data_IF_677128078950
#
_entry.id   IF_677128078950
#
_cell.length_a   1.000
_cell.length_b   1.000
_cell.length_c   1.000
_cell.angle_alpha   90.00
_cell.angle_beta   90.00
_cell.angle_gamma   90.00
#
_symmetry.space_group_name_H-M   'P 1'
#
loop_
_entity.id
_entity.type
_entity.pdbx_description
1 polymer ?
#
# COMPACT_ATOMS: atom_id res chain seq x y z
N UNK A 1 -36.35 8.39 9.96
CA UNK A 1 -35.64 9.19 10.18
C UNK A 1 -35.28 9.47 11.28
N UNK A 2 -33.63 8.78 11.29
CA UNK A 2 -32.96 9.29 12.12
C UNK A 2 -31.71 9.98 11.80
N UNK A 3 -31.20 11.28 12.38
CA UNK A 3 -30.04 11.99 11.85
C UNK A 3 -28.94 11.48 12.10
N UNK A 4 -28.17 11.76 10.89
CA UNK A 4 -26.45 11.66 11.05
C UNK A 4 -25.86 12.35 11.89
N UNK A 5 -25.05 11.37 12.90
CA UNK A 5 -24.04 12.24 13.49
C UNK A 5 -22.50 11.05 13.72
N UNK A 6 -21.76 12.02 12.07
CA UNK A 6 -20.78 11.23 11.54
C UNK A 6 -19.47 12.08 11.51
N UNK A 7 -18.51 12.27 11.85
CA UNK A 7 -17.37 12.82 10.99
C UNK A 7 -17.07 14.19 11.76
N UNK A 8 -16.90 14.73 12.82
CA UNK A 8 -15.85 16.16 13.23
C UNK A 8 -14.34 15.91 13.36
N UNK A 9 -14.16 14.37 14.45
CA UNK A 9 -12.45 14.36 14.82
C UNK A 9 -11.44 13.67 14.28
N UNK A 10 -12.00 13.50 12.91
CA UNK A 10 -10.74 12.90 11.65
C UNK A 10 -10.07 14.61 10.75
N UNK A 11 -10.96 15.35 11.06
CA UNK A 11 -10.51 16.64 10.01
C UNK A 11 -9.26 17.78 10.73
N UNK A 12 -9.64 17.48 12.32
CA UNK A 12 -8.92 18.57 12.97
C UNK A 12 -7.41 17.93 13.18
N UNK A 13 -7.13 16.18 13.22
CA UNK A 13 -5.98 15.90 13.26
C UNK A 13 -5.30 16.04 12.23
N UNK A 14 -5.78 15.72 10.91
CA UNK A 14 -4.88 16.41 9.16
C UNK A 14 -4.75 17.68 9.42
N UNK A 15 -5.18 18.31 9.91
CA UNK A 15 -5.14 20.01 9.48
C UNK A 15 -3.81 20.30 10.34
N UNK A 16 -3.68 19.32 12.08
CA UNK A 16 -2.53 20.14 12.69
C UNK A 16 -1.20 19.39 11.97
N UNK A 17 -1.03 18.41 11.44
CA UNK A 17 -0.17 17.82 10.65
C UNK A 17 0.59 18.48 9.79
N UNK A 18 -0.54 19.07 8.67
CA UNK A 18 -0.04 19.85 7.53
C UNK A 18 0.54 21.40 8.27
N UNK A 19 0.67 21.86 9.48
CA UNK A 19 0.90 23.30 9.60
C UNK A 19 2.49 22.70 10.07
N UNK A 20 2.62 21.54 10.68
CA UNK A 20 3.92 21.53 11.69
C UNK A 20 4.85 21.51 10.28
N UNK A 21 4.52 20.60 8.71
CA UNK A 21 5.65 20.45 7.61
C UNK A 21 6.02 21.73 7.75
N UNK A 22 4.64 23.04 7.24
CA UNK A 22 5.43 23.86 6.54
C UNK A 22 5.85 24.77 7.08
N UNK A 23 7.12 25.16 8.85
CA UNK A 23 7.74 25.68 9.76
C UNK A 23 9.18 24.92 9.57
N UNK A 24 8.68 23.53 9.41
CA UNK A 24 10.34 22.74 9.66
C UNK A 24 11.20 23.17 8.91
N UNK A 25 10.98 23.49 7.32
CA UNK A 25 12.25 23.91 6.70
C UNK A 25 13.31 25.45 7.44
N UNK A 26 11.81 25.78 8.09
CA UNK A 26 12.77 27.66 8.46
C UNK A 26 13.61 27.43 9.96
N UNK A 27 13.08 26.33 10.92
CA UNK A 27 13.63 26.16 12.00
C UNK A 27 14.67 25.80 11.57
N UNK A 28 15.00 24.85 10.74
CA UNK A 28 16.20 24.14 10.65
C UNK A 28 17.58 25.25 9.92
N UNK A 29 17.36 25.85 9.15
CA UNK A 29 17.90 26.64 8.66
C UNK A 29 18.52 27.67 9.31
N UNK A 30 18.11 28.29 10.65
CA UNK A 30 18.74 29.52 11.47
C UNK A 30 19.39 28.92 12.96
N UNK A 31 19.10 27.44 13.81
CA UNK A 31 19.49 27.17 14.64
C UNK A 31 20.95 26.75 15.64
N UNK A 32 21.47 27.44 16.14
CA UNK A 32 22.85 26.51 16.57
C UNK A 32 22.48 25.41 16.85
N UNK A 33 23.45 24.62 17.03
CA UNK A 33 22.97 23.16 17.83
C UNK A 33 23.21 23.02 18.81
N UNK A 34 22.65 23.67 19.98
CA UNK A 34 22.46 24.15 21.32
C UNK A 34 21.13 24.21 21.52
N UNK A 35 20.07 24.88 20.91
CA UNK A 35 19.05 25.50 20.99
C UNK A 35 17.84 24.36 20.60
N UNK A 36 18.36 23.23 19.33
CA UNK A 36 17.30 22.52 19.56
C UNK A 36 16.37 21.29 20.62
N UNK A 37 17.26 21.55 21.45
CA UNK A 37 16.84 20.06 22.42
C UNK A 37 15.59 20.96 23.67
N UNK A 38 15.19 22.65 23.75
CA UNK A 38 14.84 22.72 24.47
C UNK A 38 13.33 23.04 24.06
N UNK A 39 13.09 23.44 22.81
CA UNK A 39 12.33 23.71 21.80
C UNK A 39 10.94 22.02 21.76
N UNK A 40 11.79 20.92 21.45
CA UNK A 40 11.19 19.98 21.17
C UNK A 40 10.17 19.08 22.86
N UNK A 41 10.69 19.76 23.62
CA UNK A 41 10.41 19.48 25.07
C UNK A 41 9.38 19.94 25.52
N UNK A 42 9.23 21.55 25.24
CA UNK A 42 8.12 22.63 25.22
C UNK A 42 6.69 22.08 23.88
N UNK A 43 7.24 21.83 23.30
CA UNK A 43 6.17 21.11 22.38
C UNK A 43 5.07 20.31 22.71
N UNK A 44 5.90 18.86 23.20
CA UNK A 44 5.24 17.44 23.73
C UNK A 44 4.62 18.35 25.46
N UNK A 45 4.98 19.02 26.16
CA UNK A 45 4.48 19.32 27.00
C UNK A 45 3.06 20.36 26.98
N UNK A 46 3.30 20.43 26.05
CA UNK A 46 1.73 21.49 25.11
C UNK A 46 1.13 20.55 24.70
N UNK A 47 1.37 19.47 24.37
CA UNK A 47 0.62 18.93 23.94
C UNK A 47 -0.30 17.35 24.86
N UNK A 48 0.67 16.93 25.75
CA UNK A 48 -0.18 16.36 26.83
C UNK A 48 -0.90 17.72 27.98
N UNK A 49 -0.90 18.42 27.57
CA UNK A 49 -2.35 19.59 28.03
C UNK A 49 -3.34 19.32 27.70
N UNK A 50 -3.59 18.98 26.68
CA UNK A 50 -4.63 19.32 25.65
C UNK A 50 -5.26 18.26 25.38
N UNK A 51 -4.51 16.72 26.33
CA UNK A 51 -5.37 15.73 26.06
C UNK A 51 -6.61 15.27 27.22
N UNK A 52 -6.40 16.54 28.28
CA UNK A 52 -6.87 16.05 29.40
C UNK A 52 -8.84 16.82 29.94
N UNK A 53 -8.98 17.37 28.44
CA UNK A 53 -10.60 18.21 28.54
C UNK A 53 -11.45 17.65 28.64
N UNK A 54 -12.13 16.69 29.93
CA UNK A 54 -13.52 15.94 29.98
C UNK A 54 -14.75 16.65 29.65
N UNK A 55 -14.88 16.80 28.50
CA UNK A 55 -16.04 17.57 28.66
C UNK A 55 -17.73 16.99 29.25
N UNK A 56 -18.36 18.34 29.69
CA UNK A 56 -19.29 17.74 31.29
C UNK A 56 -20.51 17.46 30.21
N UNK A 57 -20.78 16.22 30.82
CA UNK A 57 -22.53 15.76 30.35
C UNK A 57 -23.52 16.53 30.71
N UNK A 58 -24.13 16.67 29.76
CA UNK A 58 -25.46 17.63 29.80
C UNK A 58 -26.42 16.81 30.34
N UNK A 59 -26.67 17.58 31.67
CA UNK A 59 -27.84 16.83 32.81
C UNK A 59 -29.20 16.95 31.55
N UNK A 60 -29.65 16.51 30.78
CA UNK A 60 -31.36 16.86 30.02
C UNK A 60 -32.45 15.84 31.30
N UNK A 61 -33.67 16.91 31.54
CA UNK A 61 -34.94 16.83 31.98
C UNK A 61 -35.23 15.19 31.58
N UNK A 62 -36.19 15.11 32.63
CA UNK A 62 -36.69 13.52 32.48
C UNK A 62 -37.63 13.30 31.18
N UNK A 63 -37.77 12.46 30.40
CA UNK A 63 -38.93 13.00 29.47
C UNK A 63 -40.40 12.72 29.89
N UNK A 64 -40.91 13.72 29.65
CA UNK A 64 -42.37 13.33 29.85
C UNK A 64 -43.20 11.84 29.18
N UNK A 65 -44.11 10.71 30.06
CA UNK A 65 -44.42 10.20 29.44
C UNK A 65 -45.54 10.00 28.19
N UNK A 66 -45.12 9.26 27.56
CA UNK A 66 -45.71 9.62 25.92
C UNK A 66 -46.87 8.31 25.67
N UNK A 67 -48.31 8.67 25.75
CA UNK A 67 -48.97 7.45 25.48
C UNK A 67 -48.93 6.28 24.47
N UNK A 68 -48.67 5.24 24.77
CA UNK A 68 -48.04 4.53 23.83
C UNK A 68 -49.32 4.15 22.92
N UNK A 69 -49.54 4.45 21.32
CA UNK A 69 -50.52 4.00 20.18
C UNK A 69 -49.89 2.28 20.30
N UNK A 70 -51.61 1.64 20.24
CA UNK A 70 -51.97 0.03 20.54
C UNK A 70 -50.87 0.04 18.78
N UNK A 71 -49.54 -1.16 18.80
CA UNK A 71 -49.20 -1.53 18.15
C UNK A 71 -49.30 -1.89 16.86
N UNK A 72 -49.92 -1.64 16.41
CA UNK A 72 -49.86 -2.26 14.55
C UNK A 72 -48.82 -3.18 14.34
N UNK A 73 -49.56 -4.84 14.55
CA UNK A 73 -48.64 -5.94 13.93
C UNK A 73 -47.64 -5.26 12.74
N UNK A 74 -46.21 -5.55 12.74
CA UNK A 74 -45.52 -5.15 11.79
C UNK A 74 -45.15 -6.66 11.67
N UNK A 75 -45.52 -6.86 10.05
CA UNK A 75 -45.36 -8.10 9.89
C UNK A 75 -43.52 -8.87 9.99
N UNK A 76 -43.47 -9.58 10.71
CA UNK A 76 -42.23 -10.11 11.02
C UNK A 76 -41.78 -11.02 9.45
N UNK A 77 -40.38 -10.00 8.64
CA UNK A 77 -40.08 -10.19 7.62
C UNK A 77 -39.25 -11.04 7.74
N UNK A 78 -38.96 -12.50 7.74
CA UNK A 78 -38.38 -13.50 7.66
C UNK A 78 -37.87 -12.72 6.51
N UNK A 79 -36.09 -12.80 7.28
CA UNK A 79 -34.62 -12.56 6.19
C UNK A 79 -34.58 -13.40 5.26
N UNK A 80 -34.63 -13.25 4.13
CA UNK A 80 -34.37 -14.52 2.46
C UNK A 80 -32.75 -14.73 2.90
N UNK A 81 -32.78 -16.33 3.00
CA UNK A 81 -31.48 -16.46 3.26
C UNK A 81 -30.78 -16.08 2.11
N UNK A 82 -29.40 -15.17 2.67
CA UNK A 82 -28.56 -14.62 1.81
C UNK A 82 -27.68 -15.45 0.87
N UNK A 83 -27.91 -15.86 -0.02
CA UNK A 83 -27.37 -17.13 -1.30
C UNK A 83 -25.99 -16.76 -0.52
N UNK A 84 -25.01 -17.71 0.10
CA UNK A 84 -23.64 -17.45 -0.08
C UNK A 84 -22.96 -18.31 -1.16
N UNK A 85 -22.46 -16.76 -1.98
CA UNK A 85 -21.91 -17.81 -3.18
C UNK A 85 -20.53 -18.39 -3.24
N UNK A 86 -20.90 -19.59 -3.47
CA UNK A 86 -19.84 -20.38 -2.78
C UNK A 86 -18.15 -20.04 -4.16
N UNK A 87 -17.33 -20.26 -3.56
CA UNK A 87 -16.08 -19.55 -4.75
C UNK A 87 -16.10 -20.82 -5.82
N UNK A 88 -15.84 -20.17 -6.70
CA UNK A 88 -15.52 -21.17 -7.98
C UNK A 88 -14.35 -22.05 -7.69
N UNK A 89 -13.72 -23.24 -7.77
CA UNK A 89 -12.17 -23.63 -7.68
C UNK A 89 -11.31 -22.39 -8.21
N UNK A 90 -9.82 -22.81 -7.26
CA UNK A 90 -9.36 -21.92 -7.51
C UNK A 90 -9.38 -20.34 -7.95
N UNK A 91 -10.69 -19.99 -7.25
CA UNK A 91 -11.51 -18.53 -7.74
C UNK A 91 -10.51 -17.82 -6.28
N UNK A 92 -10.69 -16.37 -6.39
CA UNK A 92 -10.14 -15.59 -5.61
C UNK A 92 -10.91 -14.10 -5.63
N UNK A 93 -11.40 -13.46 -4.85
CA UNK A 93 -12.43 -12.31 -5.07
C UNK A 93 -10.79 -11.03 -5.07
N UNK A 94 -10.38 -10.29 -6.02
CA UNK A 94 -9.00 -9.33 -5.90
C UNK A 94 -9.68 -8.46 -5.39
N UNK A 95 -11.12 -7.88 -5.16
CA UNK A 95 -11.32 -6.72 -4.56
C UNK A 95 -12.93 -7.11 -3.71
N UNK A 96 -12.85 -7.75 -3.35
CA UNK A 96 -13.78 -8.14 -2.37
C UNK A 96 -15.66 -7.50 -2.87
N UNK A 97 -15.81 -7.58 -3.61
CA UNK A 97 -16.99 -7.23 -4.89
C UNK A 97 -17.90 -8.22 -5.29
N UNK A 98 -17.72 -9.47 -4.96
CA UNK A 98 -18.35 -10.67 -4.91
C UNK A 98 -17.55 -11.45 -6.98
N UNK A 99 -16.81 -10.98 -7.16
CA UNK A 99 -16.32 -11.35 -8.79
C UNK A 99 -15.35 -12.40 -7.93
N UNK A 100 -15.03 -13.26 -9.11
CA UNK A 100 -14.21 -14.00 -8.42
C UNK A 100 -13.36 -13.85 -9.55
N UNK A 101 -11.84 -14.05 -9.78
CA UNK A 101 -10.64 -14.56 -10.54
C UNK A 101 -9.41 -15.39 -10.36
N UNK A 102 -9.03 -16.02 -11.39
CA UNK A 102 -7.98 -16.86 -11.12
C UNK A 102 -6.14 -16.65 -11.76
N UNK A 103 -5.75 -16.22 -11.14
CA UNK A 103 -4.40 -15.64 -11.34
C UNK A 103 -3.41 -16.81 -11.66
N UNK A 104 -2.97 -17.06 -12.77
CA UNK A 104 -2.16 -18.15 -13.23
C UNK A 104 -0.75 -17.55 -13.61
N UNK A 105 0.60 -18.23 -13.06
CA UNK A 105 1.98 -18.28 -13.97
C UNK A 105 2.32 -19.12 -14.95
N UNK A 106 2.50 -19.23 -16.16
CA UNK A 106 2.59 -20.07 -17.12
C UNK A 106 4.06 -20.20 -17.73
N UNK A 107 4.98 -20.74 -17.36
CA UNK A 107 5.86 -21.21 -18.33
C UNK A 107 6.04 -21.59 -19.81
N UNK A 108 6.15 -20.64 -20.63
CA UNK A 108 6.44 -20.91 -21.99
C UNK A 108 7.64 -21.46 -22.36
N UNK A 109 8.37 -21.78 -21.81
CA UNK A 109 9.53 -22.21 -21.91
C UNK A 109 10.31 -21.47 -22.99
N UNK A 110 10.82 -21.16 -24.18
CA UNK A 110 11.85 -20.40 -24.83
C UNK A 110 10.70 -19.22 -25.08
N UNK A 111 9.66 -18.85 -25.03
CA UNK A 111 8.58 -17.79 -24.65
C UNK A 111 8.33 -16.59 -23.22
N UNK A 112 9.40 -17.99 -22.51
CA UNK A 112 9.53 -17.11 -21.07
C UNK A 112 7.92 -17.27 -20.44
N UNK A 113 7.60 -16.87 -18.75
CA UNK A 113 6.43 -16.99 -18.49
C UNK A 113 5.28 -16.16 -18.57
N UNK A 114 4.21 -16.07 -18.92
CA UNK A 114 3.10 -15.31 -18.88
C UNK A 114 2.64 -15.45 -17.64
N UNK A 115 1.99 -14.35 -17.30
CA UNK A 115 1.29 -14.02 -16.33
C UNK A 115 -0.45 -13.88 -16.44
N UNK A 116 -1.39 -14.79 -16.30
CA UNK A 116 -2.96 -14.61 -16.92
C UNK A 116 -3.54 -13.89 -15.66
N UNK A 117 -4.73 -13.51 -15.93
CA UNK A 117 -5.43 -13.45 -14.92
C UNK A 117 -7.24 -13.90 -15.53
N UNK A 118 -7.83 -14.44 -15.27
CA UNK A 118 -9.00 -15.06 -15.73
C UNK A 118 -9.98 -14.57 -15.14
N UNK A 119 -11.51 -14.31 -15.30
CA UNK A 119 -12.67 -14.02 -14.65
C UNK A 119 -13.63 -15.08 -14.53
N UNK A 120 -14.58 -15.61 -13.71
CA UNK A 120 -15.56 -16.46 -13.73
C UNK A 120 -16.59 -15.47 -13.75
N UNK A 121 -17.46 -16.29 -15.21
CA UNK A 121 -18.65 -15.99 -15.55
C UNK A 121 -19.58 -16.38 -15.16
N UNK A 122 -19.36 -17.26 -14.31
CA UNK A 122 -20.94 -18.08 -13.52
C UNK A 122 -20.78 -19.24 -13.99
N UNK A 123 -20.18 -19.92 -15.17
CA UNK A 123 -20.15 -21.20 -16.10
C UNK A 123 -18.79 -21.48 -16.37
N UNK A 124 -17.73 -20.88 -16.63
CA UNK A 124 -16.17 -20.74 -17.01
C UNK A 124 -15.31 -20.10 -16.73
N UNK A 125 -14.10 -19.99 -16.77
CA UNK A 125 -12.87 -18.71 -16.69
C UNK A 125 -13.04 -18.21 -18.14
N UNK A 126 -12.50 -17.08 -18.39
CA UNK A 126 -12.61 -16.47 -19.46
C UNK A 126 -11.40 -15.26 -19.02
N UNK A 127 -10.38 -15.55 -19.91
CA UNK A 127 -8.82 -14.70 -19.61
C UNK A 127 -9.42 -13.26 -20.18
N UNK A 128 -9.27 -12.08 -19.35
CA UNK A 128 -9.71 -11.27 -19.23
C UNK A 128 -8.09 -9.62 -18.88
N UNK A 129 -6.98 -10.07 -18.66
CA UNK A 129 -5.95 -9.62 -18.62
C UNK A 129 -4.91 -10.58 -18.62
N UNK A 130 -3.37 -10.17 -19.25
CA UNK A 130 -2.62 -10.80 -19.16
C UNK A 130 -1.14 -10.25 -19.00
N UNK A 131 0.42 -10.62 -19.20
CA UNK A 131 1.69 -9.91 -19.14
C UNK A 131 2.58 -10.89 -19.36
N UNK A 132 3.24 -10.87 -20.67
CA UNK A 132 4.44 -11.62 -21.65
C UNK A 132 5.11 -10.85 -20.86
N UNK A 133 5.95 -12.55 -20.35
CA UNK A 133 7.51 -12.08 -19.68
C UNK A 133 8.35 -11.84 -21.10
N UNK A 134 8.09 -12.21 -22.08
CA UNK A 134 8.89 -12.37 -23.36
C UNK A 134 10.02 -13.44 -23.35
N UNK A 135 11.08 -12.94 -24.38
CA UNK A 135 12.24 -13.71 -24.33
C UNK A 135 13.24 -13.73 -23.26
N UNK A 136 12.88 -15.22 -22.04
CA UNK A 136 14.11 -14.99 -21.36
C UNK A 136 15.63 -14.83 -20.93
N UNK A 137 16.30 -14.53 -22.59
CA UNK A 137 17.26 -14.17 -23.10
C UNK A 137 17.68 -12.40 -22.67
N UNK A 138 16.52 -12.12 -23.07
CA UNK A 138 16.24 -10.74 -22.23
C UNK A 138 15.72 -9.69 -20.95
N UNK A 139 14.33 -10.77 -21.24
CA UNK A 139 13.62 -10.49 -19.45
C UNK A 139 13.16 -11.73 -19.19
N UNK A 140 12.59 -11.55 -17.99
CA UNK A 140 11.61 -12.44 -17.32
C UNK A 140 10.85 -12.09 -16.38
N UNK A 141 9.64 -12.85 -16.42
CA UNK A 141 8.77 -12.79 -15.03
C UNK A 141 9.54 -13.48 -13.74
N UNK A 142 9.38 -12.98 -13.08
CA UNK A 142 10.28 -13.66 -11.92
C UNK A 142 9.03 -14.84 -11.08
N UNK A 143 9.38 -16.35 -10.04
CA UNK A 143 8.70 -17.12 -9.71
C UNK A 143 7.32 -16.63 -8.73
N UNK A 144 7.76 -15.25 -7.91
CA UNK A 144 7.56 -14.48 -7.13
C UNK A 144 6.28 -13.87 -7.92
N UNK A 145 5.72 -13.88 -8.68
CA UNK A 145 4.71 -13.13 -9.27
C UNK A 145 3.15 -13.65 -8.84
N UNK A 146 2.11 -12.86 -8.67
CA UNK A 146 1.11 -13.71 -8.17
C UNK A 146 0.22 -12.46 -7.81
N UNK A 147 -0.86 -13.30 -7.01
CA UNK A 147 -1.99 -12.54 -5.89
C UNK A 147 -1.20 -12.34 -4.43
N UNK A 148 -1.54 -10.93 -3.91
CA UNK A 148 -1.08 -10.82 -2.84
C UNK A 148 -2.35 -9.97 -1.85
N UNK A 149 -2.25 -10.24 -0.84
CA UNK A 149 -3.60 -9.57 0.05
C UNK A 149 -2.89 -8.14 0.27
N UNK A 150 -3.39 -7.37 0.53
CA UNK A 150 -3.81 -5.76 0.73
C UNK A 150 -4.63 -5.16 1.34
N UNK A 151 -4.27 -5.08 2.99
CA UNK A 151 -5.55 -4.50 3.84
C UNK A 151 -6.35 -6.06 4.22
N UNK A 152 -7.56 -5.78 4.48
CA UNK A 152 -8.58 -7.16 5.15
C UNK A 152 -8.66 -7.76 3.90
N UNK A 153 -9.19 -7.96 2.35
CA UNK A 153 -9.29 -8.51 1.51
C UNK A 153 -9.11 -7.74 -0.16
N UNK A 154 -8.22 -6.98 -0.19
CA UNK A 154 -7.96 -7.27 -1.36
C UNK A 154 -6.74 -7.71 -1.80
N UNK A 155 -6.78 -8.29 -3.10
CA UNK A 155 -5.52 -8.91 -3.75
C UNK A 155 -5.01 -8.12 -4.84
N UNK A 156 -4.08 -7.71 -5.30
CA UNK A 156 -3.57 -6.89 -6.17
C UNK A 156 -2.51 -7.93 -6.56
N UNK A 157 -2.23 -8.05 -8.13
CA UNK A 157 -1.25 -8.53 -9.18
C UNK A 157 0.49 -7.89 -8.75
N UNK A 158 0.79 -8.56 -8.07
CA UNK A 158 2.45 -8.09 -8.43
C UNK A 158 3.04 -9.01 -9.60
N UNK A 159 3.53 -8.16 -9.83
CA UNK A 159 4.68 -8.74 -11.35
C UNK A 159 5.93 -8.49 -11.63
N UNK A 160 6.80 -9.19 -10.59
CA UNK A 160 8.33 -8.71 -10.91
C UNK A 160 9.09 -9.33 -12.35
N UNK A 161 9.87 -8.13 -13.29
CA UNK A 161 10.50 -8.90 -14.34
C UNK A 161 11.25 -8.20 -14.23
N UNK A 162 12.41 -9.25 -14.16
CA UNK A 162 13.98 -9.18 -14.28
C UNK A 162 14.66 -8.90 -16.18
N UNK A 163 15.33 -7.84 -16.44
CA UNK A 163 15.72 -8.05 -17.22
C UNK A 163 17.65 -8.50 -17.39
N UNK A 164 17.85 -9.53 -18.38
CA UNK A 164 19.36 -10.02 -18.59
C UNK A 164 20.23 -9.06 -18.70
N UNK A 165 21.37 -9.09 -18.07
CA UNK A 165 22.32 -8.63 -18.67
C UNK A 165 23.57 -8.00 -17.55
N UNK A 166 23.98 -7.23 -17.73
CA UNK A 166 25.04 -6.72 -16.58
C UNK A 166 24.30 -5.64 -15.21
N UNK A 167 23.24 -5.09 -15.53
CA UNK A 167 22.95 -4.46 -14.52
C UNK A 167 21.70 -5.25 -13.76
N UNK A 168 21.20 -6.09 -14.00
CA UNK A 168 20.12 -7.32 -13.33
C UNK A 168 18.76 -6.28 -12.77
N UNK A 169 18.42 -5.50 -13.69
CA UNK A 169 17.42 -4.46 -13.31
C UNK A 169 15.99 -5.40 -13.15
N UNK A 170 15.66 -4.89 -11.91
CA UNK A 170 14.22 -5.37 -11.63
C UNK A 170 13.26 -4.58 -12.14
N UNK A 171 12.44 -4.62 -12.89
CA UNK A 171 10.84 -3.61 -12.72
C UNK A 171 9.69 -4.76 -12.37
N UNK A 172 9.55 -3.59 -10.97
CA UNK A 172 7.97 -4.15 -10.27
C UNK A 172 6.92 -3.56 -10.59
N UNK A 173 6.13 -4.07 -11.26
CA UNK A 173 4.24 -3.35 -11.65
C UNK A 173 3.47 -4.19 -10.54
N UNK A 174 2.72 -3.64 -10.01
CA UNK A 174 1.44 -3.71 -9.45
C UNK A 174 0.26 -3.53 -9.52
N UNK A 175 -0.79 -4.22 -9.89
CA UNK A 175 -2.10 -4.12 -10.95
C UNK A 175 -2.90 -4.25 -9.85
N UNK A 176 -4.12 -3.52 -9.76
CA UNK A 176 -5.53 -3.43 -8.88
C UNK A 176 -6.55 -4.41 -9.46
N UNK A 177 -7.54 -4.88 -9.08
CA UNK A 177 -9.04 -4.92 -10.41
C UNK A 177 -9.88 -4.09 -9.46
N UNK A 178 -10.40 -3.56 -10.54
CA UNK A 178 -11.01 -2.27 -10.62
C UNK A 178 -12.59 -2.54 -10.53
N UNK A 179 -12.93 -4.17 -10.64
CA UNK A 179 -14.25 -4.53 -10.69
C UNK A 179 -14.37 -5.38 -12.30
N UNK A 180 -13.81 -4.81 -13.34
CA UNK A 180 -14.22 -5.22 -14.51
C UNK A 180 -12.63 -5.05 -15.46
N UNK A 181 -11.67 -4.26 -14.99
CA UNK A 181 -9.96 -4.61 -15.68
C UNK A 181 -9.04 -4.55 -14.39
N UNK A 182 -7.78 -5.03 -14.83
CA UNK A 182 -6.58 -4.46 -14.33
C UNK A 182 -6.16 -3.31 -14.25
N UNK A 183 -5.70 -2.57 -13.51
CA UNK A 183 -5.45 -0.99 -13.17
C UNK A 183 -3.74 -1.34 -12.69
N UNK A 184 -2.29 -0.28 -13.71
CA UNK A 184 -1.60 -0.54 -12.83
C UNK A 184 -1.63 0.49 -12.03
N UNK A 185 -1.59 0.37 -10.79
CA UNK A 185 -1.57 1.32 -9.50
C UNK A 185 0.09 1.18 -8.81
N UNK A 186 1.00 0.61 -9.71
CA UNK A 186 2.54 0.92 -8.81
C UNK A 186 3.68 0.38 -9.98
N UNK A 187 4.44 0.81 -10.81
CA UNK A 187 5.83 0.58 -11.61
C UNK A 187 6.92 1.46 -10.94
N UNK A 188 7.69 0.70 -10.72
CA UNK A 188 8.99 1.23 -10.13
C UNK A 188 10.44 0.23 -11.18
N UNK A 189 11.65 0.47 -11.62
CA UNK A 189 12.60 -0.02 -11.81
C UNK A 189 14.10 0.62 -11.26
N UNK A 190 14.45 -0.69 -11.18
CA UNK A 190 15.66 -0.26 -10.40
C UNK A 190 17.15 -1.18 -10.70
N UNK A 191 18.08 -1.04 -10.22
CA UNK A 191 19.56 -1.47 -11.08
C UNK A 191 20.03 -2.76 -9.90
N UNK A 192 20.50 -3.79 -9.76
CA UNK A 192 20.35 -4.82 -9.39
C UNK A 192 19.17 -4.74 -7.77
N UNK A 193 18.12 -4.81 -9.09
CA UNK A 193 16.78 -4.48 -7.88
C UNK A 193 16.45 -5.53 -7.25
N UNK A 194 15.51 -5.64 -5.84
CA UNK A 194 15.15 -6.65 -5.40
C UNK A 194 13.72 -5.80 -4.59
N UNK A 195 13.00 -7.00 -4.25
CA UNK A 195 11.68 -6.43 -3.59
C UNK A 195 10.96 -7.08 -2.63
N UNK A 196 10.22 -6.72 -1.43
CA UNK A 196 9.64 -7.85 -0.48
C UNK A 196 8.33 -6.77 -0.24
N UNK A 197 7.26 -7.59 0.13
CA UNK A 197 6.07 -7.29 0.67
C UNK A 197 6.29 -7.38 2.39
N UNK A 198 5.55 -6.72 3.07
CA UNK A 198 5.57 -6.36 4.32
C UNK A 198 4.28 -5.88 4.94
N UNK A 199 3.31 -6.76 5.46
CA UNK A 199 1.95 -6.50 5.59
C UNK A 199 1.01 -5.52 4.22
N UNK A 200 1.13 -4.37 4.57
CA UNK A 200 0.18 -3.53 3.08
C UNK A 200 1.34 -2.72 2.44
N UNK A 201 2.26 -3.10 3.02
CA UNK A 201 3.38 -2.22 2.37
C UNK A 201 4.85 -2.94 1.24
N UNK A 202 5.22 -2.26 0.27
CA UNK A 202 6.39 -2.40 -0.57
C UNK A 202 7.46 -2.51 0.29
N UNK A 203 8.87 -3.00 0.11
CA UNK A 203 10.06 -2.39 -0.02
C UNK A 203 10.92 -2.85 -1.00
N UNK A 204 11.25 -1.69 -2.18
CA UNK A 204 11.87 -1.40 -2.81
C UNK A 204 13.43 -1.22 -3.10
N UNK A 205 14.42 -2.40 -3.00
CA UNK A 205 15.89 -2.18 -3.14
C UNK A 205 16.29 -1.99 -4.49
N UNK A 206 17.29 -0.95 -4.85
CA UNK A 206 18.07 -0.65 -5.70
C UNK A 206 18.99 0.00 -5.52
N UNK A 207 20.33 0.02 -6.49
CA UNK A 207 21.44 0.46 -6.74
C UNK A 207 21.67 1.55 -6.78
N UNK A 208 22.68 3.11 -6.36
CA UNK A 208 22.58 4.25 -6.66
C UNK A 208 24.19 4.57 -6.45
N UNK A 209 24.42 4.60 -8.14
CA UNK A 209 25.89 4.88 -8.34
C UNK A 209 26.50 6.67 -8.52
N UNK A 210 27.72 6.87 -7.69
CA UNK A 210 28.50 7.89 -7.74
C UNK A 210 28.81 7.79 -9.16
N UNK A 211 29.39 8.76 -9.52
CA UNK A 211 30.26 9.12 -10.14
C UNK A 211 31.50 8.36 -10.78
N UNK A 212 31.51 7.98 -11.69
CA UNK A 212 33.02 7.25 -12.06
C UNK A 212 32.80 5.69 -11.11
N UNK A 213 31.80 5.50 -10.50
CA UNK A 213 31.83 4.03 -10.11
C UNK A 213 31.27 2.90 -10.71
N UNK A 214 31.72 2.11 -10.74
CA UNK A 214 31.85 0.78 -11.27
C UNK A 214 30.84 -0.23 -11.32
N UNK A 215 29.39 -0.39 -12.71
CA UNK A 215 28.41 -1.09 -12.48
C UNK A 215 28.32 -2.23 -11.57
N UNK A 216 29.42 -3.00 -11.59
CA UNK A 216 29.09 -4.29 -10.75
C UNK A 216 29.24 -4.05 -9.40
N UNK A 217 29.91 -3.08 -8.74
CA UNK A 217 29.83 -2.63 -7.54
C UNK A 217 29.05 -1.61 -6.68
N UNK A 218 27.71 -1.09 -6.92
CA UNK A 218 27.31 0.10 -5.96
C UNK A 218 27.63 0.27 -4.75
N UNK A 219 28.14 1.61 -4.43
CA UNK A 219 28.77 1.98 -3.44
C UNK A 219 28.00 2.21 -2.27
N UNK A 220 26.33 1.90 -2.52
CA UNK A 220 25.25 2.67 -2.16
C UNK A 220 24.10 1.52 -2.74
N UNK A 221 23.06 1.19 -1.89
CA UNK A 221 22.17 0.77 -1.87
C UNK A 221 20.65 1.72 -1.08
N UNK A 222 19.51 2.08 -1.78
CA UNK A 222 18.40 3.09 -1.40
C UNK A 222 17.07 1.88 -1.06
N UNK A 223 16.69 1.75 -0.17
CA UNK A 223 15.21 1.10 0.47
C UNK A 223 14.15 1.79 0.18
N UNK A 224 13.41 1.57 -0.80
CA UNK A 224 12.07 2.67 -0.48
C UNK A 224 10.68 1.99 -0.32
N UNK A 225 10.04 2.94 0.83
CA UNK A 225 9.46 2.11 1.27
C UNK A 225 7.60 2.75 0.58
N UNK A 226 6.77 2.03 0.27
CA UNK A 226 5.68 2.18 -0.52
C UNK A 226 4.53 1.80 0.34
N UNK A 227 3.56 2.23 1.10
CA UNK A 227 2.26 1.72 1.17
C UNK A 227 1.15 1.91 0.44
N UNK A 228 0.25 1.10 0.20
CA UNK A 228 -1.07 1.45 0.28
C UNK A 228 -2.19 2.42 0.51
N UNK A 229 -2.55 3.04 -0.10
CA UNK A 229 -3.78 4.16 0.64
C UNK A 229 -5.00 3.43 0.57
N UNK A 230 -5.23 2.75 -0.58
CA UNK A 230 -6.95 2.02 -0.94
C UNK A 230 -6.85 2.67 -2.48
N UNK A 231 -5.67 3.38 -2.99
CA UNK A 231 -6.30 4.02 -4.33
C UNK A 231 -4.85 3.79 -5.20
N UNK A 232 -3.59 4.22 -5.05
CA UNK A 232 -2.25 4.07 -4.75
C UNK A 232 -0.99 3.89 -3.73
N UNK A 233 -0.30 3.33 -4.55
CA UNK A 233 1.30 3.02 -3.44
C UNK A 233 1.41 4.64 -3.57
N UNK A 234 2.35 4.92 -1.81
CA UNK A 234 2.57 6.48 -2.00
C UNK A 234 4.03 5.78 -1.08
N UNK A 235 5.10 6.81 -1.26
CA UNK A 235 6.61 6.59 -0.86
C UNK A 235 5.96 6.98 0.46
N UNK A 236 6.41 5.93 1.64
CA UNK A 236 6.59 5.94 2.93
C UNK A 236 7.61 6.43 3.74
N UNK A 237 8.63 5.91 3.22
CA UNK A 237 10.39 5.84 3.69
C UNK A 237 11.49 5.91 2.28
N UNK A 238 12.21 6.11 2.80
CA UNK A 238 13.74 5.86 2.04
C UNK A 238 14.44 5.53 3.03
N UNK A 239 15.97 4.76 2.98
CA UNK A 239 17.08 4.34 3.40
C UNK A 239 18.20 4.20 2.50
N UNK A 240 19.30 5.37 2.46
CA UNK A 240 20.23 4.59 1.55
C UNK A 240 21.18 4.32 2.75
N UNK A 241 21.39 3.28 2.49
CA UNK A 241 22.97 2.01 3.02
C UNK A 241 23.71 1.96 2.28
N UNK A 242 25.22 2.24 2.99
CA UNK A 242 26.41 1.62 2.49
C UNK A 242 26.53 0.24 1.74
N UNK A 243 26.94 -0.38 0.96
CA UNK A 243 26.98 -2.01 0.56
C UNK A 243 28.43 -2.12 0.87
N UNK A 244 29.20 -1.50 1.53
CA UNK A 244 30.62 -2.11 2.50
C UNK A 244 30.32 -2.26 3.57
N UNK A 245 31.45 -2.53 4.33
CA UNK A 245 31.68 -2.83 6.11
C UNK A 245 32.73 -1.93 5.92
N UNK A 246 32.73 -0.97 7.11
CA UNK A 246 34.42 -0.79 8.35
C UNK A 246 34.31 0.41 6.79
N UNK A 247 35.73 0.78 6.29
CA UNK A 247 36.22 1.65 5.44
C UNK A 247 35.88 2.07 3.91
N UNK A 248 35.58 3.05 3.76
CA UNK A 248 34.76 2.98 2.33
C UNK A 248 36.12 2.63 1.20
N UNK A 249 36.20 1.74 0.09
CA UNK A 249 36.92 1.49 -0.97
C UNK A 249 37.01 3.21 -1.65
N UNK A 250 38.36 3.24 -2.03
CA UNK A 250 38.55 4.72 -2.93
C UNK A 250 37.67 5.47 -3.87
N UNK A 251 36.91 4.56 -4.54
CA UNK A 251 36.21 5.04 -5.71
C UNK A 251 34.51 5.00 -5.20
N UNK A 252 34.47 5.03 -3.47
CA UNK A 252 33.06 4.80 -3.04
C UNK A 252 33.46 6.60 -1.72
N UNK A 253 34.76 7.18 -2.03
CA UNK A 253 34.65 8.24 -1.35
C UNK A 253 34.72 9.48 -2.23
N UNK A 254 33.91 10.52 -1.79
CA UNK A 254 33.79 11.82 -2.81
C UNK A 254 34.76 12.62 -2.91
#
# INVERSE_FOLDING_TARGET
>A
MMKRLRIILTSFSILLMASLACNLDKIISDSEPGELETSVAATLDAFSATLTQEAPLPTGTPPTPIEIPTGTQHPTVTPEPTSTFTPPPEGLSLNCDGTYQRVRLVDGGASGKTLFVDHWTGAAWEEVWRVEGGDPMNQQIEDTAGPYLFGDCQYMVIVPIRFSGSGAILELKIYAWNGSEMVEGYAHDGVHGDWQKLGDMITFEESIYLYDEPNCCPCNRQYLEHSWDGTDFVQTGSLISPTYEGDPPDYCQP
#
